data_IF_197382705071
#
_entry.id   IF_197382705071
#
_cell.length_a   1.000
_cell.length_b   1.000
_cell.length_c   1.000
_cell.angle_alpha   90.00
_cell.angle_beta   90.00
_cell.angle_gamma   90.00
#
_symmetry.space_group_name_H-M   'P 1'
#
loop_
_entity.id
_entity.type
_entity.pdbx_description
1 polymer ?
#
# COMPACT_ATOMS: atom_id res chain seq x y z
N UNK A 1 -14.09 -13.11 16.50
CA UNK A 1 -14.10 -12.14 16.38
C UNK A 1 -14.14 -11.71 15.41
N UNK A 2 -14.23 -11.02 15.36
CA UNK A 2 -14.74 -10.29 14.44
C UNK A 2 -14.43 -9.46 14.61
N UNK A 3 -13.76 -9.11 13.43
CA UNK A 3 -12.86 -8.23 13.41
C UNK A 3 -13.68 -6.56 13.53
N UNK A 4 -13.70 -5.58 14.35
CA UNK A 4 -14.62 -4.52 14.28
C UNK A 4 -14.49 -3.45 13.42
N UNK A 5 -12.99 -3.65 13.23
CA UNK A 5 -12.62 -2.57 11.99
C UNK A 5 -12.02 -3.70 10.62
N UNK A 6 -12.47 -3.64 10.02
CA UNK A 6 -11.99 -4.52 8.56
C UNK A 6 -11.04 -4.10 8.16
N UNK A 7 -9.81 -4.34 7.83
CA UNK A 7 -9.11 -3.88 7.36
C UNK A 7 -9.18 -3.68 5.85
N UNK A 8 -8.50 -2.58 5.26
CA UNK A 8 -8.74 -1.95 4.05
C UNK A 8 -7.87 -2.02 3.10
N UNK A 9 -7.82 -2.67 2.22
CA UNK A 9 -6.62 -3.54 1.19
C UNK A 9 -7.19 -2.55 0.10
N UNK A 10 -6.08 -2.32 -0.58
CA UNK A 10 -6.26 -1.09 -2.06
C UNK A 10 -5.48 -2.54 -3.00
N UNK A 11 -5.66 -2.35 -4.33
CA UNK A 11 -5.23 -2.83 -5.40
C UNK A 11 -4.47 -2.30 -5.81
N UNK A 12 -3.19 -2.77 -6.52
CA UNK A 12 -2.31 -1.98 -6.62
C UNK A 12 -2.67 -0.71 -7.54
N UNK A 13 -3.62 -0.65 -8.42
CA UNK A 13 -3.89 0.48 -9.15
C UNK A 13 -4.57 1.96 -8.23
N UNK A 14 -5.01 1.38 -7.00
CA UNK A 14 -5.59 2.42 -5.77
C UNK A 14 -4.25 2.75 -5.45
N UNK A 15 -3.69 1.80 -5.00
CA UNK A 15 -2.62 2.37 -4.16
C UNK A 15 -1.62 3.11 -5.26
N UNK A 16 -1.41 2.79 -6.18
CA UNK A 16 -0.31 4.16 -6.73
C UNK A 16 -1.12 5.37 -6.67
N UNK A 17 -3.06 5.62 -7.26
CA UNK A 17 -3.09 6.71 -7.58
C UNK A 17 -3.36 7.49 -6.10
N UNK A 18 -3.73 6.55 -4.83
CA UNK A 18 -3.64 7.53 -3.46
C UNK A 18 -2.50 8.22 -3.69
N UNK A 19 -0.84 7.32 -4.22
CA UNK A 19 0.17 7.93 -3.43
C UNK A 19 0.83 8.87 -5.03
N UNK A 20 -0.13 8.43 -6.16
CA UNK A 20 0.31 9.61 -6.99
C UNK A 20 1.27 9.06 -7.63
N UNK A 21 1.97 8.10 -7.41
CA UNK A 21 2.95 7.30 -8.13
C UNK A 21 2.50 6.67 -9.54
N UNK A 22 2.95 6.10 -10.59
CA UNK A 22 2.87 5.61 -11.77
C UNK A 22 3.56 3.56 -10.79
N UNK A 23 1.88 2.52 -11.86
CA UNK A 23 2.65 1.65 -11.27
C UNK A 23 3.94 1.10 -10.80
N UNK A 24 4.59 1.12 -11.79
CA UNK A 24 5.65 1.01 -11.97
C UNK A 24 6.70 1.41 -10.84
N UNK A 25 6.33 2.69 -10.57
CA UNK A 25 7.18 3.39 -9.18
C UNK A 25 6.69 2.62 -8.12
N UNK A 26 5.05 2.35 -7.65
CA UNK A 26 4.78 1.43 -6.70
C UNK A 26 5.56 -0.13 -6.77
N UNK A 27 5.49 -0.80 -7.74
CA UNK A 27 6.07 -1.78 -7.91
C UNK A 27 7.55 -2.09 -7.62
N UNK A 28 8.58 -0.84 -6.94
CA UNK A 28 9.66 -0.69 -7.17
C UNK A 28 9.49 -0.50 -5.99
N UNK A 29 9.02 0.51 -5.24
CA UNK A 29 9.23 0.90 -3.97
C UNK A 29 8.99 -0.80 -2.81
N UNK A 30 7.99 -1.19 -3.37
CA UNK A 30 7.68 -2.78 -3.18
C UNK A 30 8.89 -3.44 -2.88
N UNK A 31 9.33 -3.98 -4.29
CA UNK A 31 10.94 -4.31 -4.02
C UNK A 31 11.76 -3.88 -3.17
N UNK A 32 12.05 -2.39 -3.21
CA UNK A 32 12.93 -1.88 -1.84
C UNK A 32 12.65 -1.99 -1.35
N UNK A 33 11.78 -2.41 -0.66
CA UNK A 33 10.79 -3.12 0.67
C UNK A 33 10.35 -1.52 1.68
N UNK A 34 10.65 -0.47 1.13
CA UNK A 34 9.75 0.83 1.35
C UNK A 34 8.13 1.04 1.65
N UNK A 35 7.78 -0.25 0.92
CA UNK A 35 6.08 -0.17 1.44
C UNK A 35 5.73 -1.57 1.24
N UNK A 36 5.36 -2.66 2.41
CA UNK A 36 5.00 -3.45 2.34
C UNK A 36 3.38 -4.16 1.80
N UNK A 37 3.60 -5.24 1.09
CA UNK A 37 2.28 -5.85 0.08
C UNK A 37 1.94 -6.69 0.86
N UNK A 38 0.80 -7.15 0.97
CA UNK A 38 -0.09 -8.61 0.82
C UNK A 38 -0.48 -9.20 -0.01
N UNK A 39 -0.12 -10.61 0.07
CA UNK A 39 -0.97 -11.36 -0.92
C UNK A 39 -2.03 -11.95 -0.72
N UNK A 40 -3.14 -11.79 -1.10
CA UNK A 40 -4.70 -12.88 -0.82
C UNK A 40 -5.10 -13.19 -2.17
N UNK A 41 -4.96 -14.65 -2.23
CA UNK A 41 -5.42 -15.22 -3.22
C UNK A 41 -4.66 -15.31 -4.38
N UNK A 42 -3.14 -15.11 -4.00
CA UNK A 42 -2.28 -14.59 -5.29
C UNK A 42 -2.21 -13.58 -6.17
N UNK A 43 -3.30 -12.94 -5.52
CA UNK A 43 -3.03 -11.49 -5.74
C UNK A 43 -2.71 -10.04 -4.71
N UNK A 44 -2.04 -9.22 -5.71
CA UNK A 44 -0.97 -7.99 -4.71
C UNK A 44 -2.50 -7.26 -4.17
N UNK A 45 -2.45 -7.05 -3.07
CA UNK A 45 -2.51 -5.79 -2.10
C UNK A 45 -2.26 -4.71 -1.32
N UNK A 46 -2.64 -3.63 -0.94
CA UNK A 46 -2.25 -2.90 0.35
C UNK A 46 -2.81 -2.41 1.10
N UNK A 47 -2.54 -2.54 2.39
CA UNK A 47 -3.10 -2.47 3.07
C UNK A 47 -3.07 -0.52 3.20
N UNK A 48 -3.81 0.22 3.32
CA UNK A 48 -4.32 1.07 3.50
C UNK A 48 -3.33 2.07 4.54
N UNK A 49 -3.36 1.95 5.66
CA UNK A 49 -2.56 2.06 6.66
C UNK A 49 -1.33 2.15 6.57
N UNK A 50 -0.58 0.93 5.48
CA UNK A 50 0.67 0.58 5.20
C UNK A 50 1.23 2.15 4.33
N UNK A 51 0.30 2.50 3.65
CA UNK A 51 0.48 3.51 2.59
C UNK A 51 0.35 4.65 3.51
N UNK A 52 -0.24 5.08 4.30
CA UNK A 52 -0.66 6.02 5.12
C UNK A 52 0.48 6.62 5.88
N UNK A 53 1.20 5.13 6.63
CA UNK A 53 2.87 5.52 7.32
C UNK A 53 3.98 5.76 6.42
N UNK A 54 3.75 5.03 5.14
CA UNK A 54 4.99 5.72 4.09
C UNK A 54 4.78 6.63 3.69
N UNK A 55 3.18 7.49 3.81
CA UNK A 55 3.39 9.05 2.87
C UNK A 55 4.00 9.73 4.41
N UNK A 56 3.30 9.44 5.96
CA UNK A 56 4.04 10.33 6.93
C UNK A 56 5.36 10.19 7.31
N UNK A 57 6.46 8.92 6.75
CA UNK A 57 7.29 8.61 6.84
C UNK A 57 8.42 9.67 5.86
N UNK A 58 7.37 9.91 4.72
CA UNK A 58 8.49 10.55 3.87
C UNK A 58 7.69 12.02 3.50
N UNK A 59 7.31 12.50 4.61
CA UNK A 59 6.83 13.53 4.53
C UNK A 59 7.76 14.89 4.18
N UNK A 60 7.36 15.81 4.01
CA UNK A 60 8.18 16.82 3.18
C UNK A 60 7.77 17.97 4.28
N UNK A 61 9.31 18.27 5.07
CA UNK A 61 8.39 19.58 5.66
C UNK A 61 9.50 20.46 5.88
#
# INVERSE_FOLDING_TARGET
MTNDKPVRLLAPKEAADYLSVSSRTLKRLVIEKSISAVRVRGSMRFRFEDLLSFVEQNNWS
#
